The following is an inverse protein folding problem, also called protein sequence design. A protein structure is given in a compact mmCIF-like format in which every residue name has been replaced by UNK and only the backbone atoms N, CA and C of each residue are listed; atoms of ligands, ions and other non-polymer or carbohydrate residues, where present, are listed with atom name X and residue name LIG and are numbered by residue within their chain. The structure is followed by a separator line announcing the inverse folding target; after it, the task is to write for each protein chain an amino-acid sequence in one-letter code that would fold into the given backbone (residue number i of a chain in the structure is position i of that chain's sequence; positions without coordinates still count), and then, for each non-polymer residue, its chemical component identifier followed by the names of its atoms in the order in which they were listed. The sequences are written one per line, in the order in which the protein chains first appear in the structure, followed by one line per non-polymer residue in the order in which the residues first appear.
data_IF_747902660132
#
_entry.id   IF_747902660132
#
_cell.length_a   1.000
_cell.length_b   1.000
_cell.length_c   1.000
_cell.angle_alpha   90.00
_cell.angle_beta   90.00
_cell.angle_gamma   90.00
#
_symmetry.space_group_name_H-M   'P 1'
#
loop_
_entity.id
_entity.type
_entity.pdbx_description
1 polymer ?
#
# COMPACT_ATOMS: atom_id res chain seq x y z
N UNK A 1 -31.55 19.77 29.99
CA UNK A 1 -30.63 18.57 29.77
C UNK A 1 -30.64 18.69 28.19
N UNK A 2 -29.59 19.72 27.42
CA UNK A 2 -30.03 19.51 26.24
C UNK A 2 -28.53 18.54 25.72
N UNK A 3 -29.43 17.96 24.90
CA UNK A 3 -28.46 16.46 24.20
C UNK A 3 -27.74 17.53 23.39
N UNK A 4 -25.88 17.53 23.37
CA UNK A 4 -25.16 17.95 22.23
C UNK A 4 -24.67 16.68 21.46
N UNK A 5 -25.62 16.65 20.28
CA UNK A 5 -25.29 15.28 19.36
C UNK A 5 -24.61 16.78 18.68
N UNK A 6 -23.14 16.23 18.66
CA UNK A 6 -22.17 16.31 17.64
C UNK A 6 -22.28 15.44 16.37
N UNK A 7 -23.14 16.23 15.70
CA UNK A 7 -23.09 15.45 14.01
C UNK A 7 -21.31 15.77 13.83
N UNK A 8 -20.55 14.67 13.52
CA UNK A 8 -19.46 13.93 12.89
C UNK A 8 -20.09 14.23 11.80
N UNK A 9 -19.55 15.43 10.86
CA UNK A 9 -19.83 15.38 9.51
C UNK A 9 -19.49 14.04 8.94
N UNK A 10 -20.09 13.99 8.27
CA UNK A 10 -20.18 12.82 7.20
C UNK A 10 -19.35 13.14 6.19
N UNK A 11 -18.14 13.80 5.76
CA UNK A 11 -17.40 13.76 4.69
C UNK A 11 -17.79 12.99 3.64
N UNK A 12 -18.73 13.28 2.24
CA UNK A 12 -19.09 12.57 1.63
C UNK A 12 -17.92 11.37 0.89
N UNK A 13 -18.54 10.39 0.79
CA UNK A 13 -17.80 9.70 -0.08
C UNK A 13 -17.29 9.69 -0.93
N UNK A 14 -17.91 10.54 -1.91
CA UNK A 14 -17.48 11.55 -3.12
C UNK A 14 -16.42 12.22 -3.17
N UNK A 15 -16.29 13.08 -2.17
CA UNK A 15 -15.65 14.11 -1.81
C UNK A 15 -14.04 13.43 -1.16
N UNK A 16 -14.13 12.36 -0.73
CA UNK A 16 -12.85 11.83 -0.43
C UNK A 16 -12.51 11.08 -1.63
N UNK A 17 -13.10 10.06 -2.44
CA UNK A 17 -12.76 10.05 -3.70
C UNK A 17 -11.72 11.05 -4.62
N UNK A 18 -12.94 12.28 -5.13
CA UNK A 18 -12.06 13.21 -5.61
C UNK A 18 -10.46 13.71 -5.19
N UNK A 19 -10.33 14.28 -3.72
CA UNK A 19 -9.42 14.49 -2.78
C UNK A 19 -8.31 13.15 -3.18
N UNK A 20 -8.60 12.41 -2.88
CA UNK A 20 -7.70 10.86 -3.17
C UNK A 20 -7.27 11.56 -5.08
N UNK A 21 -7.94 11.20 -5.82
CA UNK A 21 -7.46 11.30 -7.13
C UNK A 21 -6.64 12.75 -7.53
N UNK A 22 -6.79 13.72 -6.52
CA UNK A 22 -6.13 15.14 -6.69
C UNK A 22 -4.86 14.80 -6.34
N UNK A 23 -4.52 13.86 -5.26
CA UNK A 23 -3.54 14.31 -4.60
C UNK A 23 -2.76 12.52 -5.60
N UNK A 24 -3.42 11.69 -5.87
CA UNK A 24 -2.69 10.87 -6.91
C UNK A 24 -2.17 11.37 -8.39
N UNK A 25 -3.04 12.72 -8.75
CA UNK A 25 -2.57 13.55 -9.72
C UNK A 25 -1.33 14.04 -9.57
N UNK A 26 -1.38 14.90 -8.64
CA UNK A 26 0.09 15.39 -8.30
C UNK A 26 0.95 14.95 -7.90
N UNK A 27 0.76 13.93 -7.14
CA UNK A 27 2.16 12.83 -7.23
C UNK A 27 2.60 12.14 -8.74
N UNK A 28 1.77 12.43 -9.48
CA UNK A 28 2.14 11.47 -11.04
C UNK A 28 2.73 12.56 -11.19
N UNK A 29 2.22 13.85 -11.75
CA UNK A 29 2.84 15.26 -12.33
C UNK A 29 4.38 15.19 -12.13
N UNK A 30 4.60 15.05 -10.57
CA UNK A 30 6.38 15.12 -10.37
C UNK A 30 6.75 13.68 -10.41
N UNK A 31 6.33 12.53 -11.05
CA UNK A 31 7.21 11.37 -11.15
C UNK A 31 7.72 10.96 -12.54
N UNK A 32 9.55 11.24 -12.05
CA UNK A 32 10.58 11.18 -13.17
C UNK A 32 10.15 9.50 -13.51
N UNK A 33 11.56 9.28 -14.44
CA UNK A 33 10.87 7.62 -15.15
C UNK A 33 11.54 6.64 -14.11
N UNK A 34 11.62 6.46 -13.06
CA UNK A 34 11.99 5.43 -12.13
C UNK A 34 10.33 5.38 -11.66
N UNK A 35 9.50 6.47 -11.41
CA UNK A 35 8.08 6.22 -10.78
C UNK A 35 7.45 5.69 -12.08
N UNK A 36 7.59 6.10 -12.96
CA UNK A 36 6.91 5.63 -14.56
C UNK A 36 7.00 4.13 -14.34
N UNK A 37 7.99 3.17 -14.38
CA UNK A 37 8.37 1.93 -14.38
C UNK A 37 7.86 1.14 -13.65
N UNK A 38 8.26 2.11 -12.08
CA UNK A 38 6.98 1.36 -10.91
C UNK A 38 5.75 1.13 -10.75
N UNK A 39 5.26 2.44 -11.48
CA UNK A 39 3.69 2.00 -11.54
C UNK A 39 3.67 0.64 -12.47
N UNK A 40 3.86 0.78 -14.24
CA UNK A 40 3.85 -0.48 -14.99
C UNK A 40 4.15 -1.48 -14.11
N UNK A 41 5.30 -1.89 -13.35
CA UNK A 41 5.38 -3.14 -12.93
C UNK A 41 4.55 -3.38 -11.70
N UNK A 42 4.16 -2.35 -11.02
CA UNK A 42 2.76 -2.58 -10.45
C UNK A 42 1.13 -3.37 -11.08
N UNK A 43 1.03 -2.45 -12.02
CA UNK A 43 0.13 -2.82 -13.32
C UNK A 43 0.13 -4.06 -13.72
N UNK A 44 1.17 -4.57 -14.07
CA UNK A 44 1.19 -5.90 -14.77
C UNK A 44 1.48 -6.49 -13.78
N UNK A 45 2.04 -7.05 -12.05
CA UNK A 45 1.87 -7.79 -11.10
C UNK A 45 0.32 -7.82 -11.14
N UNK A 46 -0.65 -6.41 -10.84
CA UNK A 46 -2.07 -6.90 -10.40
C UNK A 46 -2.77 -7.17 -11.49
N UNK A 47 -2.07 -7.45 -12.75
CA UNK A 47 -3.47 -8.23 -14.10
C UNK A 47 -2.57 -9.51 -14.31
N UNK A 48 -1.13 -9.90 -13.65
CA UNK A 48 -0.61 -11.43 -13.37
C UNK A 48 -1.66 -11.81 -12.45
N UNK A 49 -1.71 -11.45 -11.19
CA UNK A 49 -2.49 -12.58 -10.11
C UNK A 49 -4.31 -12.24 -10.11
N UNK A 50 -4.78 -11.43 -11.08
CA UNK A 50 -5.97 -11.82 -11.10
C UNK A 50 -6.32 -12.41 -12.68
N UNK A 51 -5.31 -12.19 -13.41
CA UNK A 51 -5.69 -12.89 -14.55
C UNK A 51 -4.80 -13.85 -15.67
N UNK A 52 -3.81 -14.49 -14.83
CA UNK A 52 -2.46 -15.02 -15.44
C UNK A 52 -1.67 -14.86 -16.72
N UNK A 53 -1.80 -13.10 -17.15
CA UNK A 53 -1.35 -12.51 -17.97
C UNK A 53 -0.55 -12.10 -18.24
N UNK A 54 0.86 -12.49 -18.95
CA UNK A 54 1.80 -11.84 -19.00
C UNK A 54 2.07 -11.35 -20.49
N UNK A 55 1.63 -10.10 -20.54
CA UNK A 55 1.87 -9.26 -21.80
C UNK A 55 3.08 -9.22 -22.39
N UNK A 56 3.54 -9.24 -23.45
CA UNK A 56 4.79 -9.06 -24.11
C UNK A 56 5.52 -6.79 -23.71
N UNK A 57 6.56 -7.56 -22.94
CA UNK A 57 7.55 -6.58 -22.11
C UNK A 57 8.33 -6.03 -22.81
N UNK A 58 8.66 -4.70 -23.56
CA UNK A 58 9.69 -4.41 -24.22
C UNK A 58 10.74 -3.93 -23.09
N UNK A 59 10.31 -3.53 -22.48
CA UNK A 59 11.41 -2.50 -21.44
C UNK A 59 12.01 -3.51 -20.48
N UNK A 60 13.48 -3.72 -20.40
CA UNK A 60 14.40 -4.47 -19.95
C UNK A 60 14.31 -4.50 -18.23
N UNK A 61 14.11 -3.05 -18.15
CA UNK A 61 14.31 -3.00 -16.15
C UNK A 61 12.93 -3.72 -15.88
N UNK A 62 11.77 -3.22 -16.89
CA UNK A 62 9.80 -3.45 -16.14
C UNK A 62 10.10 -5.27 -16.02
N UNK A 63 10.61 -5.73 -17.45
CA UNK A 63 10.78 -7.09 -17.72
C UNK A 63 11.47 -8.00 -16.47
N UNK A 64 12.63 -7.17 -16.23
CA UNK A 64 13.49 -8.43 -15.06
C UNK A 64 12.70 -8.11 -13.88
N UNK A 65 12.34 -7.24 -13.46
CA UNK A 65 11.84 -6.77 -12.21
C UNK A 65 10.55 -7.41 -11.84
N UNK A 66 9.12 -7.42 -13.13
CA UNK A 66 7.94 -8.28 -13.15
C UNK A 66 8.30 -9.74 -12.79
N UNK A 67 9.57 -10.42 -13.82
CA UNK A 67 9.96 -11.44 -13.75
C UNK A 67 10.59 -12.60 -12.45
N UNK A 68 11.05 -11.52 -11.83
CA UNK A 68 11.48 -11.63 -10.22
C UNK A 68 10.36 -11.82 -9.37
N UNK A 69 9.00 -11.17 -9.75
CA UNK A 69 7.90 -11.15 -8.91
C UNK A 69 7.11 -12.55 -9.38
N UNK A 70 6.86 -12.94 -10.74
CA UNK A 70 6.78 -13.72 -10.99
C UNK A 70 7.07 -14.78 -10.85
N UNK A 71 8.45 -14.93 -10.58
CA UNK A 71 9.14 -16.23 -10.14
C UNK A 71 8.71 -16.50 -8.85
N UNK A 72 8.95 -14.97 -7.70
CA UNK A 72 8.36 -15.66 -6.27
C UNK A 72 7.17 -15.80 -6.53
N UNK A 73 6.18 -15.35 -6.95
CA UNK A 73 4.74 -15.86 -6.50
C UNK A 73 4.20 -16.92 -7.25
N UNK A 74 4.76 -17.00 -8.25
CA UNK A 74 4.58 -18.99 -8.76
C UNK A 74 4.57 -19.70 -7.49
N UNK A 75 5.75 -19.65 -7.00
CA UNK A 75 6.37 -20.10 -5.65
C UNK A 75 6.12 -20.38 -4.54
N UNK A 76 4.61 -19.79 -4.05
CA UNK A 76 3.70 -19.31 -2.74
C UNK A 76 2.69 -19.97 -3.00
N UNK A 77 2.72 -21.32 -2.17
CA UNK A 77 1.99 -22.18 -1.83
C UNK A 77 0.85 -21.85 -0.65
N UNK A 78 -0.75 -21.76 -1.25
CA UNK A 78 -1.80 -21.80 -0.13
C UNK A 78 -1.77 -20.17 -0.03
N UNK A 79 -1.34 -19.01 -0.86
CA UNK A 79 -2.42 -18.06 -0.64
C UNK A 79 -3.97 -17.72 -1.49
N UNK A 80 -4.42 -17.30 -0.79
CA UNK A 80 -5.66 -16.89 -1.07
C UNK A 80 -6.07 -15.65 -1.03
N UNK A 81 -6.13 -14.76 -2.27
CA UNK A 81 -6.09 -13.38 -2.16
C UNK A 81 -7.74 -13.03 -1.85
N UNK A 82 -7.75 -11.64 -0.86
CA UNK A 82 -8.20 -11.37 -0.27
C UNK A 82 -8.96 -10.10 -0.99
N UNK A 83 -7.62 -9.53 -1.03
CA UNK A 83 -7.81 -7.83 -1.68
C UNK A 83 -6.82 -7.68 -2.81
N UNK A 84 -6.97 -6.62 -3.59
CA UNK A 84 -5.44 -6.17 -4.81
C UNK A 84 -6.04 -4.83 -4.75
N UNK A 85 -4.87 -4.08 -5.62
CA UNK A 85 -5.11 -2.44 -4.97
C UNK A 85 -6.22 -1.59 -4.49
N UNK A 86 -6.07 -1.76 -3.70
CA UNK A 86 -8.09 -1.51 -2.74
C UNK A 86 -7.53 0.02 -1.77
N UNK A 87 -8.51 0.74 -2.32
CA UNK A 87 -8.13 2.12 -1.33
C UNK A 87 -8.94 1.86 -0.01
N UNK A 88 -8.08 1.96 0.64
CA UNK A 88 -8.60 2.42 2.43
C UNK A 88 -8.17 3.57 2.75
N UNK A 89 -9.18 3.53 3.95
CA UNK A 89 -9.53 4.89 4.60
C UNK A 89 -9.29 5.27 6.00
N UNK A 90 -8.61 4.97 6.66
CA UNK A 90 -9.07 6.11 8.24
C UNK A 90 -9.61 6.76 8.24
N UNK A 91 -10.57 7.02 9.16
CA UNK A 91 -11.83 8.10 9.42
C UNK A 91 -11.26 8.40 10.43
N UNK A 92 -10.58 7.87 11.36
CA UNK A 92 -10.11 8.14 12.85
C UNK A 92 -8.83 9.28 12.84
N UNK A 93 -7.92 8.86 11.80
CA UNK A 93 -6.54 9.32 11.28
C UNK A 93 -6.70 10.40 10.34
N UNK A 94 -7.59 10.60 9.66
CA UNK A 94 -8.13 11.53 8.32
C UNK A 94 -7.05 11.20 7.26
N UNK A 95 -6.63 10.11 6.88
CA UNK A 95 -5.63 9.44 5.67
C UNK A 95 -5.95 8.72 4.72
N UNK A 96 -5.80 8.49 3.55
CA UNK A 96 -6.67 7.30 2.64
C UNK A 96 -5.02 7.19 2.31
N UNK A 97 -4.97 5.58 1.22
CA UNK A 97 -3.93 5.04 0.58
C UNK A 97 -4.79 4.07 -0.04
N UNK A 98 -3.81 3.83 -0.90
CA UNK A 98 -4.11 2.29 -1.87
C UNK A 98 -3.21 1.15 -1.10
N UNK A 99 -3.56 0.31 -0.86
CA UNK A 99 -2.98 -1.23 -0.65
C UNK A 99 -2.82 -1.78 -1.82
N UNK A 100 -1.47 -2.54 -1.94
CA UNK A 100 -1.15 -3.61 -2.97
C UNK A 100 -1.84 -4.86 -3.11
N UNK A 101 -1.66 -5.42 -2.11
CA UNK A 101 -2.39 -6.88 -1.49
C UNK A 101 -2.31 -7.14 -0.13
N UNK A 102 -3.96 -7.79 0.25
CA UNK A 102 -3.99 -8.91 1.13
C UNK A 102 -4.31 -10.47 0.64
N UNK A 103 -3.30 -11.32 1.35
CA UNK A 103 -3.65 -12.76 1.41
C UNK A 103 -4.06 -13.48 2.56
N UNK A 104 -4.93 -14.17 2.51
CA UNK A 104 -5.16 -14.96 3.82
C UNK A 104 -4.26 -16.50 3.63
N UNK A 105 -3.49 -16.89 4.81
CA UNK A 105 -3.09 -17.82 4.62
C UNK A 105 -3.81 -19.23 4.75
N UNK A 106 -3.40 -20.70 4.30
CA UNK A 106 -4.20 -22.18 4.84
C UNK A 106 -4.80 -21.64 6.38
N UNK A 107 -4.24 -21.32 7.47
CA UNK A 107 -4.29 -21.25 8.95
C UNK A 107 -4.87 -19.71 9.06
N UNK A 108 -5.35 -19.18 8.36
CA UNK A 108 -6.64 -18.52 7.73
C UNK A 108 -6.22 -17.07 8.55
N UNK A 109 -4.73 -16.97 9.06
CA UNK A 109 -3.84 -14.97 9.09
C UNK A 109 -4.18 -14.65 8.06
N UNK A 110 -4.13 -13.21 7.89
CA UNK A 110 -4.06 -12.01 6.63
C UNK A 110 -3.11 -11.27 7.28
N UNK A 111 -2.46 -11.87 5.93
CA UNK A 111 -1.17 -11.04 5.43
C UNK A 111 -1.08 -9.51 4.39
N UNK A 112 -0.70 -8.42 4.92
CA UNK A 112 -0.79 -7.43 3.83
C UNK A 112 1.04 -7.78 3.19
N UNK A 113 0.48 -7.16 2.04
CA UNK A 113 1.98 -7.60 0.74
C UNK A 113 1.51 -6.10 -0.05
N UNK A 114 3.08 -6.19 -0.10
CA UNK A 114 3.21 -4.29 -0.58
C UNK A 114 4.38 -4.41 -1.35
N UNK A 115 4.29 -4.40 -2.85
CA UNK A 115 5.41 -4.22 -4.07
C UNK A 115 5.96 -3.29 -4.31
N UNK A 116 7.31 -3.51 -4.63
CA UNK A 116 7.93 -2.58 -4.53
C UNK A 116 9.56 -3.08 -5.82
N UNK A 117 9.99 -2.29 -6.52
CA UNK A 117 10.55 -1.88 -8.03
C UNK A 117 11.75 -0.90 -7.46
N UNK A 118 12.27 -0.66 -6.03
CA UNK A 118 13.36 0.27 -5.88
C UNK A 118 14.57 -0.14 -5.61
N UNK A 119 15.24 0.49 -5.56
CA UNK A 119 16.73 0.16 -5.41
C UNK A 119 17.34 -0.97 -4.29
N UNK A 120 16.09 -0.06 -3.18
CA UNK A 120 16.04 -1.25 -1.21
C UNK A 120 14.95 -0.63 -0.70
N UNK A 121 14.60 -1.44 0.45
CA UNK A 121 13.49 -1.10 1.00
C UNK A 121 14.20 -0.46 2.72
N UNK A 122 13.32 0.61 2.24
CA UNK A 122 13.26 1.91 3.41
C UNK A 122 12.46 1.24 4.44
N UNK A 123 12.48 2.13 5.70
CA UNK A 123 11.68 2.31 6.74
C UNK A 123 10.21 2.75 6.67
N UNK A 124 10.57 3.93 5.86
CA UNK A 124 9.08 4.58 5.33
C UNK A 124 8.24 3.28 4.50
N UNK A 125 8.69 3.09 4.25
CA UNK A 125 7.97 1.36 3.56
C UNK A 125 6.80 0.73 4.75
N UNK A 126 7.82 0.04 6.03
CA UNK A 126 7.37 -0.36 6.86
C UNK A 126 6.47 0.62 7.63
N UNK A 127 6.37 2.12 7.62
CA UNK A 127 5.15 2.69 8.08
C UNK A 127 4.44 2.83 7.42
N UNK A 128 4.32 2.92 5.92
CA UNK A 128 3.25 2.95 5.43
C UNK A 128 2.39 1.39 5.36
N UNK A 129 3.03 0.18 5.54
CA UNK A 129 2.40 -0.67 5.89
C UNK A 129 1.63 -0.72 7.31
N UNK A 130 1.62 -0.50 8.29
CA UNK A 130 1.48 -0.16 9.31
C UNK A 130 0.16 1.53 9.31
N UNK A 131 -0.01 2.34 8.84
CA UNK A 131 -1.03 3.23 8.60
C UNK A 131 -2.21 2.00 7.52
N UNK A 132 -1.56 1.51 6.89
CA UNK A 132 -2.98 0.26 5.80
C UNK A 132 -3.38 -0.78 6.78
N UNK A 133 -2.72 -0.95 8.01
CA UNK A 133 -3.04 -2.02 9.03
C UNK A 133 -4.59 -1.29 9.82
N UNK A 134 -4.01 -0.39 10.05
CA UNK A 134 -4.98 0.81 10.57
C UNK A 134 -6.36 0.99 9.78
N UNK A 135 -6.23 1.63 8.70
CA UNK A 135 -7.56 1.54 8.08
C UNK A 135 -8.29 0.00 7.79
N UNK A 136 -7.13 -1.15 7.38
CA UNK A 136 -8.26 -2.35 7.43
C UNK A 136 -9.00 -2.36 8.91
N UNK A 137 -8.10 -2.69 9.61
CA UNK A 137 -8.68 -2.69 11.41
C UNK A 137 -10.30 -1.79 11.55
N UNK A 138 -10.05 -0.64 11.13
CA UNK A 138 -11.13 0.61 11.35
C UNK A 138 -12.13 -0.03 9.89
N UNK A 139 -11.93 0.00 8.90
CA UNK A 139 -13.00 -0.51 7.66
C UNK A 139 -13.71 -1.91 7.98
N UNK A 140 -12.80 -2.95 8.05
CA UNK A 140 -13.20 -4.28 7.79
C UNK A 140 -12.86 -5.21 8.96
N UNK A 141 -12.64 -4.59 9.80
CA UNK A 141 -12.44 -5.33 11.19
C UNK A 141 -11.14 -6.34 11.55
N UNK A 142 -10.23 -6.44 10.10
CA UNK A 142 -9.77 -7.51 10.12
C UNK A 142 -8.47 -6.58 10.91
N UNK A 143 -7.58 -7.47 11.54
CA UNK A 143 -6.52 -7.66 12.87
C UNK A 143 -5.26 -8.53 11.72
N UNK A 144 -4.77 -7.96 10.39
CA UNK A 144 -3.55 -8.28 10.15
C UNK A 144 -2.40 -8.06 10.96
N UNK A 145 -1.36 -8.92 11.46
CA UNK A 145 -0.12 -9.25 12.06
C UNK A 145 0.94 -8.69 11.65
N UNK A 146 1.10 -9.22 10.39
CA UNK A 146 2.36 -9.09 9.41
C UNK A 146 2.15 -8.61 8.31
N UNK A 147 2.90 -7.85 8.02
CA UNK A 147 3.83 -7.26 6.79
C UNK A 147 4.75 -7.83 5.96
N UNK A 148 4.48 -8.17 4.07
CA UNK A 148 5.77 -8.59 3.76
C UNK A 148 5.96 -7.40 2.50
N UNK A 149 7.32 -6.74 2.44
CA UNK A 149 7.51 -6.41 1.24
C UNK A 149 8.59 -6.84 0.70
N UNK A 150 7.72 -6.94 -0.78
CA UNK A 150 8.51 -7.39 -1.58
C UNK A 150 8.78 -6.81 -2.67
N UNK A 151 10.03 -6.75 -2.61
CA UNK A 151 11.37 -5.84 -3.46
C UNK A 151 11.47 -6.32 -4.79
N UNK A 152 11.25 -5.83 -6.12
CA UNK A 152 12.24 -6.72 -7.21
C UNK A 152 12.49 -5.57 -7.42
N UNK A 153 13.51 -5.42 -7.82
CA UNK A 153 14.43 -4.27 -8.21
C UNK A 153 14.80 -4.37 -10.17
N UNK A 154 15.08 -3.17 -10.42
CA UNK A 154 15.07 -2.75 -12.04
C UNK A 154 16.46 -3.90 -12.65
N UNK A 155 17.48 -4.00 -11.88
CA UNK A 155 18.26 -4.91 -11.75
C UNK A 155 18.14 -6.52 -12.14
N UNK A 156 16.81 -7.41 -11.14
CA UNK A 156 16.30 -8.32 -11.36
C UNK A 156 16.49 -9.01 -10.21
N UNK A 157 16.96 -8.32 -8.94
CA UNK A 157 17.12 -8.87 -7.53
C UNK A 157 15.59 -8.52 -6.85
N UNK A 158 15.94 -9.42 -6.12
CA UNK A 158 14.22 -9.72 -5.21
C UNK A 158 15.18 -9.87 -3.91
N UNK A 159 14.34 -8.89 -3.02
CA UNK A 159 14.92 -8.70 -1.41
C UNK A 159 13.26 -8.76 -1.09
N UNK A 160 12.78 -9.78 -0.10
CA UNK A 160 11.66 -9.89 0.81
C UNK A 160 12.22 -9.52 2.56
N UNK A 161 11.46 -8.42 3.17
CA UNK A 161 11.25 -8.00 4.04
C UNK A 161 10.01 -8.58 5.12
N UNK A 162 9.96 -9.65 5.94
CA UNK A 162 8.64 -9.90 6.49
C UNK A 162 9.06 -8.99 7.86
N UNK A 163 8.07 -8.78 8.39
CA UNK A 163 8.21 -8.03 10.04
C UNK A 163 6.22 -8.12 10.36
N UNK A 164 6.98 -7.96 11.76
CA UNK A 164 5.39 -8.03 12.69
C UNK A 164 4.73 -7.04 12.45
N UNK A 165 3.40 -6.28 12.96
CA UNK A 165 2.86 -5.48 12.88
C UNK A 165 1.57 -5.32 14.50
N UNK A 166 2.57 -4.95 15.15
CA UNK A 166 1.49 -4.85 16.58
C UNK A 166 1.27 -3.29 16.96
N UNK A 167 0.76 -3.07 18.12
CA UNK A 167 0.67 -1.35 18.58
C UNK A 167 1.31 -0.90 18.51
N UNK A 168 3.06 -1.28 19.15
CA UNK A 168 4.14 -0.16 19.05
C UNK A 168 4.00 0.09 17.51
N UNK A 169 4.23 -0.56 16.51
CA UNK A 169 4.35 -0.23 15.28
C UNK A 169 3.09 0.59 14.72
N UNK A 170 2.06 0.37 15.30
CA UNK A 170 0.45 1.23 15.18
C UNK A 170 1.19 2.72 15.10
N UNK A 171 1.43 2.98 16.59
CA UNK A 171 2.04 4.36 17.53
C UNK A 171 2.91 4.76 16.86
N UNK A 172 4.22 4.55 16.17
CA UNK A 172 5.01 4.77 15.66
C UNK A 172 4.34 5.46 14.33
N UNK A 173 3.31 4.82 13.39
CA UNK A 173 3.19 5.28 12.10
C UNK A 173 2.47 6.39 12.01
N UNK A 174 0.82 6.22 13.30
CA UNK A 174 0.45 7.38 13.41
C UNK A 174 1.44 9.27 13.97
N UNK A 175 2.73 8.35 14.84
CA UNK A 175 3.83 9.82 14.90
C UNK A 175 4.19 9.92 13.91
N UNK A 176 4.60 9.22 13.09
CA UNK A 176 4.87 9.23 11.64
C UNK A 176 3.94 10.51 10.83
N UNK A 177 2.65 9.99 10.74
CA UNK A 177 1.70 11.07 9.87
C UNK A 177 1.74 12.17 10.82
N UNK A 178 1.64 12.60 12.18
CA UNK A 178 1.39 13.49 12.39
C UNK A 178 2.79 14.50 12.58
N UNK A 179 3.67 13.83 12.49
CA UNK A 179 5.75 14.85 12.21
C UNK A 179 4.91 15.74 11.12
N UNK A 180 4.77 14.58 10.07
CA UNK A 180 4.34 14.83 8.64
C UNK A 180 3.22 16.22 8.64
N UNK A 181 2.81 15.76 9.15
CA UNK A 181 1.59 17.14 8.74
C UNK A 181 1.92 18.12 9.70
N UNK A 182 2.34 17.94 10.55
CA UNK A 182 2.93 19.42 11.19
C UNK A 182 3.99 20.26 10.56
N UNK A 183 5.35 19.65 9.79
CA UNK A 183 6.23 20.16 8.94
C UNK A 183 5.53 20.48 7.59
N UNK A 184 4.41 19.92 6.91
CA UNK A 184 3.92 20.31 5.85
C UNK A 184 2.62 21.52 5.74
N UNK A 185 2.48 21.77 7.09
CA UNK A 185 1.53 22.90 8.14
C UNK A 185 1.94 24.17 7.84
N UNK A 186 3.35 24.12 7.73
CA UNK A 186 4.77 25.56 7.98
C UNK A 186 5.09 25.94 6.56
N UNK A 187 4.51 25.24 5.68
CA UNK A 187 4.91 25.23 4.34
C UNK A 187 3.86 26.40 3.99
N UNK A 188 3.01 26.62 4.34
CA UNK A 188 1.37 27.23 3.72
C UNK A 188 1.37 28.86 4.07
N UNK A 189 2.68 29.64 4.89
CA UNK A 189 2.38 31.16 5.00
C UNK A 189 3.04 31.48 4.55
#
# INVERSE_FOLDING_TARGET
CGSCGSNVDSVDEIELVQYYDQIKKSANTNMGVAGLIGTEVHNLIEDYIHKGIVPEIHNPEIKKSFGKFKEWFDAQEGLEIVFTERKVLSRIHKFTGTLDAIFKTKSGEHIIYDWKSSSGIRDSMLVQIYLYKICIKEELGIDVKKGIIVNCTKEGKLNIKEFPINEMQEQVAISCLNMYRYLNQKGEK
#
